data_IF_960299385041
#
_entry.id   IF_960299385041
#
_cell.length_a   1.000
_cell.length_b   1.000
_cell.length_c   1.000
_cell.angle_alpha   90.00
_cell.angle_beta   90.00
_cell.angle_gamma   90.00
#
_symmetry.space_group_name_H-M   'P 1'
#
loop_
_entity.id
_entity.type
_entity.pdbx_description
1 polymer ?
#
# COMPACT_ATOMS: atom_id res chain seq x y z
N UNK A 1 0.49 11.97 -6.02
CA UNK A 1 1.89 11.99 -6.69
C UNK A 1 1.73 10.74 -6.94
N UNK A 2 1.88 10.25 -8.50
CA UNK A 2 2.50 9.21 -9.21
C UNK A 2 3.49 8.88 -9.56
N UNK A 3 3.87 7.92 -8.82
CA UNK A 3 5.85 7.76 -8.80
C UNK A 3 5.80 6.58 -9.90
N UNK A 4 7.39 6.59 -10.71
CA UNK A 4 7.55 5.82 -11.58
C UNK A 4 8.21 4.41 -10.65
N UNK A 5 7.40 3.26 -11.42
CA UNK A 5 8.26 2.17 -11.14
C UNK A 5 9.27 2.04 -10.97
N UNK A 6 10.10 1.70 -12.24
CA UNK A 6 11.55 1.98 -12.19
C UNK A 6 12.51 2.87 -11.16
N UNK A 7 12.05 3.93 -11.08
CA UNK A 7 12.66 4.68 -9.98
C UNK A 7 12.29 4.23 -8.83
N UNK A 8 11.14 3.81 -8.06
CA UNK A 8 10.77 3.44 -7.05
C UNK A 8 11.65 2.06 -6.70
N UNK A 9 11.93 1.25 -7.61
CA UNK A 9 12.38 -0.03 -7.68
C UNK A 9 14.05 0.17 -7.34
N UNK A 10 14.67 0.96 -7.70
CA UNK A 10 15.85 1.28 -7.90
C UNK A 10 16.48 1.99 -6.22
N UNK A 11 15.25 2.72 -5.71
CA UNK A 11 15.34 3.38 -4.46
C UNK A 11 15.19 2.74 -2.93
N UNK A 12 14.19 1.60 -3.10
CA UNK A 12 13.78 1.07 -2.02
C UNK A 12 14.46 -0.47 -1.57
N UNK A 13 15.08 -1.16 -2.68
CA UNK A 13 15.65 -2.26 -1.97
C UNK A 13 15.05 -3.32 -2.56
N UNK A 14 13.76 -3.32 -3.16
CA UNK A 14 12.96 -4.53 -3.48
C UNK A 14 13.47 -4.33 -4.42
N UNK A 15 13.24 -5.85 -4.74
CA UNK A 15 13.46 -6.37 -5.87
C UNK A 15 12.02 -6.56 -7.24
N UNK A 16 11.99 -6.63 -8.33
CA UNK A 16 11.12 -6.09 -9.03
C UNK A 16 9.68 -7.61 -9.03
N UNK A 17 10.86 -8.93 -9.31
CA UNK A 17 10.22 -10.21 -8.84
C UNK A 17 9.36 -10.09 -7.10
N UNK A 18 10.09 -9.64 -6.18
CA UNK A 18 9.06 -9.46 -5.00
C UNK A 18 8.04 -8.94 -5.30
N UNK A 19 8.15 -7.34 -5.51
CA UNK A 19 6.70 -6.43 -5.73
C UNK A 19 5.94 -7.55 -7.10
N UNK A 20 6.33 -7.75 -7.70
CA UNK A 20 5.31 -8.89 -8.81
C UNK A 20 4.47 -9.92 -7.86
N UNK A 21 4.84 -10.16 -6.94
CA UNK A 21 4.26 -10.87 -6.20
C UNK A 21 3.09 -10.21 -4.90
N UNK A 22 3.55 -9.45 -4.52
CA UNK A 22 3.09 -8.23 -3.97
C UNK A 22 1.44 -7.90 -4.59
N UNK A 23 1.81 -7.73 -5.97
CA UNK A 23 0.52 -7.49 -6.54
C UNK A 23 -0.11 -8.42 -6.90
N UNK A 24 0.20 -9.50 -6.97
CA UNK A 24 -0.12 -11.04 -7.72
C UNK A 24 -1.39 -11.14 -5.89
N UNK A 25 -0.49 -11.22 -4.90
CA UNK A 25 -1.38 -11.18 -3.65
C UNK A 25 -2.35 -9.95 -3.21
N UNK A 26 -2.37 -8.76 -4.14
CA UNK A 26 -2.87 -8.08 -3.90
C UNK A 26 -2.69 -6.93 -2.76
N UNK A 27 -1.49 -7.38 -2.30
CA UNK A 27 -1.24 -6.64 -1.12
C UNK A 27 -0.79 -4.88 -1.43
N UNK A 28 -0.41 -5.25 -2.88
CA UNK A 28 -0.22 -3.15 -3.82
C UNK A 28 -1.03 -3.75 -4.67
N UNK A 29 -1.84 -2.82 -5.14
CA UNK A 29 -2.73 -2.34 -5.99
C UNK A 29 -2.55 -1.17 -6.87
N UNK A 30 -1.31 -0.91 -7.90
CA UNK A 30 -1.04 0.39 -8.35
C UNK A 30 -1.59 0.41 -9.48
N UNK A 31 -2.23 1.30 -9.73
CA UNK A 31 -2.89 2.24 -10.71
C UNK A 31 -1.94 1.65 -12.44
N UNK A 32 -2.79 0.80 -13.16
CA UNK A 32 -2.52 0.34 -14.82
C UNK A 32 -2.85 1.47 -15.45
N UNK A 33 -1.86 2.05 -16.21
CA UNK A 33 -2.28 3.07 -17.33
C UNK A 33 -1.75 2.26 -18.37
N UNK A 34 -2.13 3.19 -19.69
CA UNK A 34 -1.95 2.05 -21.38
C UNK A 34 -0.68 1.85 -21.23
N UNK A 35 0.56 1.85 -20.67
CA UNK A 35 1.88 1.86 -21.20
C UNK A 35 2.79 1.84 -19.63
N UNK A 36 2.02 1.84 -18.82
CA UNK A 36 3.37 1.58 -17.23
C UNK A 36 2.16 1.18 -15.93
N UNK A 37 2.81 1.20 -15.08
CA UNK A 37 2.42 0.69 -13.76
C UNK A 37 3.07 1.85 -12.97
N UNK A 38 2.46 2.51 -12.60
CA UNK A 38 2.28 3.63 -11.51
C UNK A 38 1.57 3.52 -10.13
N UNK A 39 2.81 4.32 -9.46
CA UNK A 39 3.06 3.35 -8.17
C UNK A 39 1.86 4.87 -7.54
N UNK A 40 1.01 5.08 -6.39
CA UNK A 40 0.58 6.23 -5.59
C UNK A 40 1.48 6.38 -4.57
N UNK A 41 1.77 7.38 -3.84
CA UNK A 41 2.45 7.78 -2.32
C UNK A 41 1.88 6.49 -1.58
N UNK A 42 0.57 5.97 -1.60
CA UNK A 42 -0.02 5.34 -0.62
C UNK A 42 0.53 3.51 -1.12
N UNK A 43 0.67 3.16 -2.18
CA UNK A 43 1.35 2.12 -2.98
C UNK A 43 2.72 2.19 -2.33
N UNK A 44 3.35 3.25 -2.18
CA UNK A 44 4.96 3.43 -2.09
C UNK A 44 5.05 3.06 -0.39
N UNK A 45 4.45 3.47 0.40
CA UNK A 45 4.52 3.76 2.04
C UNK A 45 3.93 1.93 2.25
N UNK A 46 2.71 1.24 1.57
CA UNK A 46 2.38 -0.14 1.62
C UNK A 46 3.25 -0.84 1.21
N UNK A 47 4.04 -0.80 0.09
CA UNK A 47 5.30 -1.82 -0.06
C UNK A 47 6.80 -1.24 1.14
N UNK A 48 6.90 -0.54 1.49
CA UNK A 48 7.91 -0.52 2.87
C UNK A 48 7.34 -0.96 4.20
N UNK A 49 5.79 -0.88 4.50
CA UNK A 49 5.31 -1.61 5.10
C UNK A 49 5.76 -3.33 4.79
N UNK A 50 5.20 -3.70 4.23
CA UNK A 50 5.19 -4.99 3.67
C UNK A 50 6.84 -5.77 3.65
N UNK A 51 7.46 -4.83 3.80
CA UNK A 51 9.10 -4.91 3.64
C UNK A 51 9.20 -4.94 5.10
N UNK A 52 9.12 -4.28 5.93
CA UNK A 52 9.76 -3.74 6.99
C UNK A 52 8.90 -5.39 7.86
N UNK A 53 7.60 -5.25 7.76
CA UNK A 53 6.41 -6.43 7.91
C UNK A 53 7.94 -8.38 7.90
N UNK A 54 7.93 -7.96 6.80
CA UNK A 54 8.73 -9.94 6.01
C UNK A 54 10.19 -9.55 7.06
N UNK A 55 11.04 -8.47 6.65
CA UNK A 55 12.07 -8.80 6.65
C UNK A 55 12.93 -8.02 8.10
N UNK A 56 12.02 -6.73 8.81
CA UNK A 56 12.92 -6.94 10.00
C UNK A 56 12.25 -7.62 10.87
N UNK A 57 10.94 -7.98 10.73
CA UNK A 57 9.76 -8.30 12.11
C UNK A 57 9.39 -9.68 11.93
N UNK A 58 10.27 -10.67 10.64
CA UNK A 58 9.72 -11.75 10.14
C UNK A 58 8.47 -12.38 10.31
N UNK A 59 7.46 -11.60 9.92
CA UNK A 59 5.95 -11.84 9.85
C UNK A 59 5.68 -12.68 8.48
N UNK A 60 5.17 -13.94 8.65
CA UNK A 60 4.61 -14.73 7.53
C UNK A 60 3.98 -14.28 6.61
N UNK A 61 3.66 -14.86 5.51
CA UNK A 61 2.50 -14.18 4.29
C UNK A 61 1.38 -14.02 5.00
N UNK A 62 0.75 -14.86 5.45
CA UNK A 62 -0.52 -15.03 6.45
C UNK A 62 -1.00 -13.74 7.31
N UNK A 63 0.23 -13.54 8.20
CA UNK A 63 0.56 -12.22 9.23
C UNK A 63 0.58 -11.18 8.14
N UNK A 64 1.03 -10.98 7.45
CA UNK A 64 1.04 -10.50 6.53
C UNK A 64 -0.19 -10.06 5.59
N UNK A 65 -1.18 -10.19 5.12
CA UNK A 65 -2.80 -10.23 4.84
C UNK A 65 -3.38 -9.82 6.02
N UNK A 66 -3.41 -10.33 6.99
CA UNK A 66 -3.94 -9.53 8.34
C UNK A 66 -3.71 -8.33 8.67
N UNK A 67 -2.25 -7.78 8.82
CA UNK A 67 -1.77 -6.65 9.07
C UNK A 67 -2.00 -5.95 8.28
N UNK A 68 -2.20 -6.32 6.53
CA UNK A 68 -2.86 -5.35 5.66
C UNK A 68 -4.40 -4.86 5.79
N UNK A 69 -5.08 -5.89 6.07
CA UNK A 69 -6.48 -6.41 5.81
C UNK A 69 -6.65 -5.24 7.18
N UNK A 70 -6.01 -5.24 8.38
CA UNK A 70 -6.81 -4.49 9.64
C UNK A 70 -5.78 -2.71 9.26
N UNK A 71 -5.00 -2.77 8.82
CA UNK A 71 -4.92 -1.41 8.53
C UNK A 71 -5.71 -0.70 7.51
N UNK A 72 -6.61 -1.15 7.13
CA UNK A 72 -7.29 -1.11 5.57
C UNK A 72 -8.53 -0.83 6.38
N UNK A 73 -9.03 -1.15 7.24
CA UNK A 73 -10.22 -1.44 8.26
C UNK A 73 -10.24 0.25 8.77
N UNK A 74 -8.76 0.39 9.90
CA UNK A 74 -8.51 1.48 10.67
C UNK A 74 -8.63 2.76 9.51
N UNK A 75 -8.01 2.78 7.98
CA UNK A 75 -8.13 3.58 7.43
C UNK A 75 -9.73 3.93 6.38
N UNK A 76 -10.05 3.18 6.98
CA UNK A 76 -11.89 3.23 6.47
C UNK A 76 -12.52 3.97 7.67
N UNK A 77 -12.36 3.26 8.15
CA UNK A 77 -12.74 4.58 9.86
C UNK A 77 -12.34 5.12 9.95
N UNK A 78 -11.45 5.74 9.90
CA UNK A 78 -11.04 7.41 9.42
C UNK A 78 -11.30 8.24 8.59
N UNK A 79 -11.50 8.05 7.46
CA UNK A 79 -12.18 8.30 6.44
C UNK A 79 -13.66 8.33 6.76
N UNK A 80 -14.42 7.44 7.27
CA UNK A 80 -15.57 7.99 8.22
C UNK A 80 -16.19 8.88 8.70
N UNK A 81 -15.21 8.66 9.83
CA UNK A 81 -15.28 9.94 11.02
C UNK A 81 -14.99 11.36 10.16
N UNK A 82 -13.82 11.32 9.49
CA UNK A 82 -13.83 12.59 8.38
C UNK A 82 -14.94 12.94 7.88
N UNK A 83 -15.66 12.19 7.13
CA UNK A 83 -17.03 12.47 6.51
C UNK A 83 -18.05 12.94 7.60
N UNK A 84 -18.52 12.28 8.65
CA UNK A 84 -19.05 12.71 9.27
C UNK A 84 -19.05 13.77 10.26
N UNK A 85 -17.68 14.48 10.59
CA UNK A 85 -17.32 15.56 11.15
C UNK A 85 -17.64 17.12 9.91
N UNK A 86 -17.41 16.27 8.72
CA UNK A 86 -17.88 17.26 7.50
C UNK A 86 -19.35 17.26 7.90
N UNK A 87 -20.10 16.43 7.72
CA UNK A 87 -21.72 16.33 7.65
C UNK A 87 -21.67 17.57 9.05
N UNK A 88 -21.15 17.19 9.83
CA UNK A 88 -21.71 18.28 11.33
C UNK A 88 -21.27 19.85 11.16
N UNK A 89 -20.05 19.93 10.41
CA UNK A 89 -19.48 21.43 10.29
C UNK A 89 -20.21 21.96 8.85
N UNK A 90 -21.23 21.56 8.82
CA UNK A 90 -22.39 21.97 7.48
C UNK A 90 -23.53 22.44 7.36
N UNK A 91 -23.63 22.79 8.80
CA UNK A 91 -24.92 23.49 9.09
C UNK A 91 -24.38 25.04 9.52
#
# INVERSE_FOLDING_TARGET
MNIDLEEFLSQSGIRRETLTVWIEKAWITPARTASRVELTEIDVARAYLVRDLSDDLGVNEEGIDVALHLIDQIHGLRRLLARLRGEIKGE
#
